data_IF_493716412355
#
_entry.id   IF_493716412355
#
_cell.length_a   1.000
_cell.length_b   1.000
_cell.length_c   1.000
_cell.angle_alpha   90.00
_cell.angle_beta   90.00
_cell.angle_gamma   90.00
#
_symmetry.space_group_name_H-M   'P 1'
#
loop_
_entity.id
_entity.type
_entity.pdbx_description
1 polymer ?
#
# COMPACT_ATOMS: atom_id res chain seq x y z
N UNK A 1 25.40 22.04 -15.60
CA UNK A 1 26.27 21.66 -14.46
C UNK A 1 25.89 19.99 -14.29
N UNK A 2 26.96 19.21 -15.04
CA UNK A 2 27.34 17.33 -15.32
C UNK A 2 26.04 17.19 -13.87
N UNK A 3 25.18 15.95 -14.26
CA UNK A 3 23.92 15.03 -13.36
C UNK A 3 24.80 13.81 -13.27
N UNK A 4 26.33 13.83 -13.28
CA UNK A 4 26.87 12.52 -13.05
C UNK A 4 27.74 12.39 -11.90
N UNK A 5 27.26 12.76 -11.03
CA UNK A 5 27.65 12.85 -9.80
C UNK A 5 27.30 12.24 -8.50
N UNK A 6 26.32 11.23 -8.57
CA UNK A 6 25.81 10.22 -7.63
C UNK A 6 25.99 8.78 -8.05
N UNK A 7 26.65 7.71 -8.71
CA UNK A 7 27.00 6.73 -8.57
C UNK A 7 27.62 6.05 -7.82
N UNK A 8 27.07 4.95 -7.10
CA UNK A 8 27.64 4.83 -5.83
C UNK A 8 28.98 3.87 -6.12
N UNK A 9 30.06 4.21 -5.31
CA UNK A 9 31.50 3.24 -5.38
C UNK A 9 31.01 2.01 -5.69
N UNK A 10 31.20 1.38 -6.47
CA UNK A 10 31.15 -0.19 -6.41
C UNK A 10 29.84 -0.94 -7.35
N UNK A 11 30.32 -1.83 -7.70
CA UNK A 11 29.47 -3.53 -8.53
C UNK A 11 27.92 -3.58 -8.18
N UNK A 12 27.29 -2.72 -7.01
CA UNK A 12 26.25 -2.38 -6.41
C UNK A 12 25.27 -1.87 -7.46
N UNK A 13 24.05 -1.84 -8.16
CA UNK A 13 23.09 -0.70 -8.25
C UNK A 13 21.55 -1.44 -7.60
N UNK A 14 20.80 -0.54 -6.34
CA UNK A 14 20.03 -0.09 -6.07
C UNK A 14 18.89 -0.04 -6.83
N UNK A 15 18.81 -0.59 -8.31
CA UNK A 15 17.92 -1.16 -9.01
C UNK A 15 17.81 -3.26 -9.30
N UNK A 16 18.96 -3.55 -8.47
CA UNK A 16 18.75 -4.88 -8.69
C UNK A 16 18.54 -5.84 -7.45
N UNK A 17 18.07 -4.95 -6.47
CA UNK A 17 17.28 -5.01 -5.31
C UNK A 17 16.14 -6.27 -4.91
N UNK A 18 16.07 -6.95 -3.98
CA UNK A 18 15.39 -8.26 -3.68
C UNK A 18 14.43 -8.10 -2.34
N UNK A 19 13.07 -8.07 -2.56
CA UNK A 19 12.65 -8.03 -1.26
C UNK A 19 11.98 -9.88 -0.74
N UNK A 20 12.02 -10.18 0.19
CA UNK A 20 11.64 -11.71 0.91
C UNK A 20 10.78 -11.35 2.31
N UNK A 21 9.57 -10.58 2.41
CA UNK A 21 9.04 -10.37 3.41
C UNK A 21 8.47 -11.29 4.38
N UNK A 22 7.59 -10.11 5.41
CA UNK A 22 6.73 -10.95 6.38
C UNK A 22 5.42 -10.10 6.25
N UNK A 23 4.53 -10.40 6.21
CA UNK A 23 3.14 -9.41 5.48
C UNK A 23 1.98 -10.26 6.46
N UNK A 24 0.97 -9.26 6.76
CA UNK A 24 -0.52 -10.01 7.08
C UNK A 24 -1.22 -8.72 7.69
N UNK A 25 -2.45 -8.95 7.92
CA UNK A 25 -3.53 -8.55 8.18
C UNK A 25 -4.44 -9.00 9.32
N UNK A 26 -5.10 -7.95 10.14
CA UNK A 26 -5.85 -8.49 11.51
C UNK A 26 -7.15 -7.53 11.16
N UNK A 27 -8.60 -8.18 10.99
CA UNK A 27 -9.48 -7.22 11.20
C UNK A 27 -10.62 -8.06 11.94
N UNK A 28 -11.38 -6.96 12.43
CA UNK A 28 -12.71 -7.53 13.21
C UNK A 28 -13.95 -7.28 11.75
N UNK A 29 -14.46 -8.60 11.53
CA UNK A 29 -15.80 -8.51 10.25
C UNK A 29 -16.56 -7.43 10.54
N UNK A 30 -17.08 -7.16 11.57
CA UNK A 30 -18.20 -6.03 12.22
C UNK A 30 -18.00 -4.52 12.23
N UNK A 31 -16.21 -4.12 12.03
CA UNK A 31 -15.72 -3.03 11.99
C UNK A 31 -15.87 -2.48 14.04
N UNK A 32 -15.89 -3.58 15.01
CA UNK A 32 -15.45 -3.37 15.93
C UNK A 32 -14.27 -2.90 16.44
N UNK A 33 -13.68 -1.84 17.11
CA UNK A 33 -12.61 -1.72 17.39
C UNK A 33 -12.29 -2.35 18.80
N UNK A 34 -10.58 -2.57 18.93
CA UNK A 34 -10.39 -3.25 20.32
C UNK A 34 -8.80 -2.94 20.25
N UNK A 35 -7.81 -2.95 21.00
CA UNK A 35 -6.94 -3.16 21.27
C UNK A 35 -6.26 -4.59 21.38
N UNK A 36 -7.04 -5.21 21.88
CA UNK A 36 -6.84 -6.37 21.43
C UNK A 36 -6.06 -6.73 19.95
N UNK A 37 -6.85 -6.47 18.92
CA UNK A 37 -5.96 -6.35 17.94
C UNK A 37 -5.21 -5.84 17.50
N UNK A 38 -4.89 -4.87 17.84
CA UNK A 38 -3.39 -3.74 17.97
C UNK A 38 -2.63 -4.71 18.73
N UNK A 39 -2.64 -4.94 19.84
CA UNK A 39 -1.71 -6.21 20.22
C UNK A 39 -1.42 -7.79 19.67
N UNK A 40 -2.50 -7.94 18.92
CA UNK A 40 -2.36 -9.35 18.03
C UNK A 40 -1.58 -9.24 17.20
N UNK A 41 -2.07 -7.84 16.22
CA UNK A 41 -1.05 -7.71 15.24
C UNK A 41 0.52 -7.19 15.29
N UNK A 42 0.47 -6.78 16.49
CA UNK A 42 2.43 -6.34 16.81
C UNK A 42 2.83 -7.76 17.17
N UNK A 43 2.08 -8.71 17.74
CA UNK A 43 2.66 -10.18 18.11
C UNK A 43 2.79 -10.79 16.71
N UNK A 44 2.43 -10.82 15.69
CA UNK A 44 1.90 -11.27 14.42
C UNK A 44 3.45 -10.67 13.76
N UNK A 45 3.62 -9.10 13.89
CA UNK A 45 4.73 -9.02 13.44
C UNK A 45 6.03 -9.32 13.87
N UNK A 46 6.11 -9.61 15.14
CA UNK A 46 6.88 -9.82 16.32
C UNK A 46 7.39 -12.34 15.71
N UNK A 47 6.59 -12.48 15.21
CA UNK A 47 6.51 -13.67 14.86
C UNK A 47 6.67 -13.88 13.66
N UNK A 48 7.17 -12.89 12.92
CA UNK A 48 7.41 -13.20 11.31
C UNK A 48 8.99 -12.19 11.30
N UNK A 49 9.36 -12.11 12.34
CA UNK A 49 11.33 -11.66 12.12
C UNK A 49 12.11 -12.90 11.58
N UNK A 50 11.66 -14.13 11.41
CA UNK A 50 12.49 -15.01 10.96
C UNK A 50 12.61 -14.55 9.34
N UNK A 51 11.31 -13.91 9.03
CA UNK A 51 11.46 -13.31 7.53
C UNK A 51 11.94 -11.49 7.12
N UNK A 52 12.76 -11.48 8.26
CA UNK A 52 13.39 -10.23 8.66
C UNK A 52 14.88 -10.30 8.50
N UNK A 53 15.32 -9.42 7.78
CA UNK A 53 16.97 -9.17 8.19
C UNK A 53 17.31 -8.25 9.26
N UNK A 54 18.15 -8.82 9.93
CA UNK A 54 19.16 -7.57 11.70
C UNK A 54 20.53 -7.49 10.85
N UNK A 55 20.59 -5.99 10.96
CA UNK A 55 21.75 -5.53 10.90
C UNK A 55 23.06 -6.18 12.05
N UNK A 56 24.11 -5.56 12.05
CA UNK A 56 25.17 -5.99 12.85
C UNK A 56 24.95 -5.63 14.40
N UNK A 57 24.46 -4.11 14.48
CA UNK A 57 24.13 -3.77 15.72
C UNK A 57 22.73 -4.80 16.25
N UNK A 58 22.32 -5.56 16.26
CA UNK A 58 21.69 -6.84 16.36
C UNK A 58 20.03 -6.15 16.75
N UNK A 59 19.72 -4.89 16.38
CA UNK A 59 18.28 -4.00 16.97
C UNK A 59 18.06 -3.35 15.67
N UNK A 60 18.52 -2.90 14.57
CA UNK A 60 18.39 -2.63 13.44
C UNK A 60 17.55 -3.56 12.66
N UNK A 61 16.25 -3.16 12.02
CA UNK A 61 15.84 -4.22 11.06
C UNK A 61 15.50 -3.21 10.33
N UNK A 62 15.23 -4.01 9.07
CA UNK A 62 15.06 -3.74 7.41
C UNK A 62 13.73 -2.38 7.24
N UNK A 63 12.76 -2.95 8.49
CA UNK A 63 11.72 -2.10 8.39
C UNK A 63 10.75 -2.31 9.26
N UNK A 64 9.99 -2.59 9.80
CA UNK A 64 8.73 -2.92 10.22
C UNK A 64 7.28 -1.64 10.70
N UNK A 65 6.16 -2.27 10.37
CA UNK A 65 5.26 -0.88 10.70
C UNK A 65 3.81 -1.76 10.73
N UNK A 66 2.54 -0.85 11.41
CA UNK A 66 1.28 -1.06 11.10
C UNK A 66 0.75 -0.15 10.09
N UNK A 67 -0.46 -0.34 9.57
CA UNK A 67 -1.36 0.76 9.30
C UNK A 67 -2.68 0.06 9.41
N UNK A 68 -3.15 1.29 10.67
CA UNK A 68 -4.30 0.79 10.92
C UNK A 68 -5.49 1.47 10.57
N UNK A 69 -6.69 0.94 10.51
CA UNK A 69 -8.08 1.71 10.93
C UNK A 69 -7.78 3.43 11.99
N UNK A 70 -8.71 4.08 11.53
CA UNK A 70 -8.64 4.89 12.15
C UNK A 70 -8.34 5.04 13.82
N UNK A 71 -7.57 5.04 14.69
CA UNK A 71 -8.02 4.48 16.23
C UNK A 71 -8.85 5.84 17.10
N UNK A 72 -10.26 6.09 16.21
CA UNK A 72 -10.45 7.83 16.58
C UNK A 72 -10.33 7.94 18.34
N UNK A 73 -10.81 6.95 19.00
CA UNK A 73 -10.66 7.13 20.66
C UNK A 73 -9.35 7.68 21.13
N UNK A 74 -8.67 7.26 20.66
CA UNK A 74 -7.01 7.71 21.04
C UNK A 74 -6.47 8.71 20.29
N UNK A 75 -6.75 9.20 18.91
CA UNK A 75 -6.51 10.31 18.01
C UNK A 75 -7.38 11.38 18.69
N UNK A 76 -8.76 11.64 19.30
CA UNK A 76 -9.63 12.18 20.06
C UNK A 76 -9.16 12.85 21.59
N UNK A 77 -8.00 12.04 22.11
CA UNK A 77 -7.57 11.99 23.80
C UNK A 77 -6.11 12.33 23.55
N UNK A 78 -5.43 12.41 22.89
CA UNK A 78 -4.46 13.12 22.71
C UNK A 78 -4.59 14.28 22.08
N UNK A 79 -5.48 14.23 20.82
CA UNK A 79 -5.34 15.94 20.59
C UNK A 79 -6.14 17.09 21.62
N UNK A 80 -7.02 16.29 22.49
CA UNK A 80 -7.47 16.73 23.89
C UNK A 80 -6.51 17.22 24.76
N UNK A 81 -5.67 16.30 25.36
CA UNK A 81 -4.17 16.48 26.00
C UNK A 81 -3.44 17.67 25.05
N UNK A 82 -3.48 17.71 24.04
CA UNK A 82 -2.76 18.93 23.43
C UNK A 82 -3.56 20.18 22.82
N UNK A 83 -4.76 20.26 23.61
CA UNK A 83 -5.61 21.36 22.99
C UNK A 83 -5.60 21.76 21.89
N UNK A 84 -5.94 20.83 21.32
CA UNK A 84 -6.13 20.80 19.99
C UNK A 84 -7.71 20.51 19.27
N UNK A 85 -8.55 21.04 18.77
CA UNK A 85 -10.18 21.21 18.26
C UNK A 85 -10.23 19.80 16.96
N UNK A 86 -10.76 18.91 17.51
CA UNK A 86 -11.29 17.94 16.27
C UNK A 86 -12.73 18.24 16.28
N UNK A 87 -13.01 18.46 14.57
CA UNK A 87 -14.13 18.17 14.16
C UNK A 87 -14.85 16.81 13.84
N UNK A 88 -16.16 16.61 13.41
CA UNK A 88 -16.56 15.19 13.14
C UNK A 88 -15.27 14.59 12.22
N UNK A 89 -14.77 15.55 11.04
CA UNK A 89 -14.06 14.44 10.21
C UNK A 89 -12.70 15.37 10.23
N UNK A 90 -11.97 14.21 10.93
CA UNK A 90 -10.78 14.82 11.18
C UNK A 90 -9.58 13.82 10.56
N UNK A 91 -8.81 14.53 10.17
CA UNK A 91 -7.57 13.49 9.28
C UNK A 91 -6.23 13.92 10.27
N UNK A 92 -5.48 12.85 10.55
CA UNK A 92 -4.17 12.73 11.31
C UNK A 92 -2.95 12.24 10.17
N UNK A 93 -1.82 12.29 10.43
CA UNK A 93 -0.49 11.65 9.99
C UNK A 93 0.75 12.07 10.78
N UNK A 94 1.60 10.93 10.74
CA UNK A 94 2.98 10.96 11.60
C UNK A 94 3.88 11.38 10.01
N UNK A 95 4.32 12.65 10.37
CA UNK A 95 5.48 13.04 9.28
C UNK A 95 6.98 12.72 10.01
N UNK A 96 7.69 12.32 9.23
CA UNK A 96 8.70 12.09 9.14
C UNK A 96 9.66 13.50 8.60
N UNK A 97 10.36 14.20 9.60
CA UNK A 97 10.66 15.77 9.37
C UNK A 97 12.61 15.44 9.48
N UNK A 98 13.20 16.56 8.79
CA UNK A 98 14.22 17.06 9.07
C UNK A 98 14.65 17.03 10.90
N UNK A 99 16.14 16.28 11.16
CA UNK A 99 16.52 17.25 12.40
C UNK A 99 16.93 18.03 12.62
N UNK A 100 17.36 19.15 11.44
CA UNK A 100 17.61 20.46 11.47
C UNK A 100 16.07 20.86 11.39
N UNK A 101 16.49 22.31 12.42
CA UNK A 101 15.11 22.78 12.87
C UNK A 101 14.28 23.57 11.57
N UNK A 102 15.47 24.40 10.80
CA UNK A 102 15.05 25.44 9.57
C UNK A 102 14.26 24.22 8.75
N UNK A 103 15.01 22.98 8.42
CA UNK A 103 14.14 22.39 7.28
C UNK A 103 13.13 21.71 7.68
N UNK A 104 12.85 21.44 9.15
CA UNK A 104 11.68 20.92 9.53
C UNK A 104 10.90 22.07 9.23
N UNK A 105 10.77 23.26 9.66
CA UNK A 105 9.99 24.85 9.77
C UNK A 105 9.57 24.79 8.65
N UNK A 106 10.50 24.33 7.31
CA UNK A 106 9.61 24.88 5.87
C UNK A 106 9.08 23.84 5.33
N UNK A 107 9.16 22.57 6.14
CA UNK A 107 8.24 21.27 5.67
C UNK A 107 6.97 21.81 6.09
N UNK A 108 6.95 21.93 7.42
CA UNK A 108 5.67 22.10 8.47
C UNK A 108 4.79 23.52 7.41
N UNK A 109 5.37 24.71 7.33
CA UNK A 109 5.03 26.25 6.59
C UNK A 109 4.25 25.61 5.35
N UNK A 110 4.91 24.47 4.57
CA UNK A 110 4.73 23.90 3.32
C UNK A 110 3.49 23.10 3.48
N UNK A 111 3.69 22.54 3.64
CA UNK A 111 2.10 21.59 4.18
C UNK A 111 0.87 22.21 4.56
N UNK A 112 1.29 23.36 5.89
CA UNK A 112 0.14 23.92 6.44
C UNK A 112 -0.31 24.85 5.02
N UNK A 113 0.61 25.61 4.23
CA UNK A 113 0.07 25.99 3.22
C UNK A 113 -0.47 25.27 2.35
N UNK A 114 0.15 24.46 2.06
CA UNK A 114 -1.11 23.56 0.71
C UNK A 114 -2.32 22.70 1.53
N UNK A 115 -2.54 22.53 2.47
CA UNK A 115 -3.42 22.18 3.07
C UNK A 115 -4.38 23.48 3.43
N UNK A 116 -4.20 24.40 3.47
CA UNK A 116 -5.18 25.61 3.54
C UNK A 116 -5.62 26.23 2.26
N UNK A 117 -4.88 25.46 1.28
CA UNK A 117 -4.99 26.06 -0.04
C UNK A 117 -5.96 24.80 -0.64
N UNK A 118 -6.20 23.78 -0.28
CA UNK A 118 -7.55 22.82 -0.52
C UNK A 118 -8.77 22.85 0.58
N UNK A 119 -8.53 24.04 1.32
CA UNK A 119 -9.80 24.28 1.90
C UNK A 119 -9.78 23.64 3.33
N UNK A 120 -8.71 22.78 3.67
CA UNK A 120 -8.66 22.38 4.53
C UNK A 120 -8.26 23.22 6.04
N UNK A 121 -8.03 22.88 7.40
CA UNK A 121 -7.87 23.42 8.43
C UNK A 121 -6.74 22.66 9.08
N UNK A 122 -5.88 23.41 9.46
CA UNK A 122 -5.07 22.64 10.36
C UNK A 122 -5.21 23.05 11.63
N UNK A 123 -5.66 21.86 12.72
CA UNK A 123 -5.90 21.78 13.96
C UNK A 123 -4.66 22.41 14.92
N UNK A 124 -3.59 21.43 14.32
CA UNK A 124 -2.35 21.50 15.31
C UNK A 124 -1.66 20.02 14.72
N UNK A 125 0.12 20.54 15.82
CA UNK A 125 0.70 19.61 15.90
C UNK A 125 0.65 19.08 17.05
N UNK A 126 1.47 17.96 17.11
CA UNK A 126 1.92 17.00 18.34
C UNK A 126 3.06 16.55 18.05
N UNK A 127 4.18 16.51 18.93
CA UNK A 127 5.04 15.67 18.34
C UNK A 127 4.79 14.30 19.56
N UNK A 128 5.12 13.33 18.30
CA UNK A 128 5.23 11.84 18.83
C UNK A 128 6.07 11.46 19.72
N UNK A 129 5.37 10.70 21.01
CA UNK A 129 6.89 10.41 21.33
C UNK A 129 7.46 8.81 20.90
N UNK A 130 8.88 9.33 21.04
CA UNK A 130 9.92 7.86 20.98
C UNK A 130 10.63 8.16 21.67
N UNK A 131 10.74 6.66 21.92
CA UNK A 131 12.21 5.51 22.70
C UNK A 131 13.24 5.46 21.63
N UNK A 132 14.51 6.09 21.69
CA UNK A 132 15.83 6.33 20.51
C UNK A 132 15.86 4.72 21.21
N UNK A 133 16.47 4.39 22.70
CA UNK A 133 17.43 3.38 22.93
C UNK A 133 16.48 1.95 22.11
N UNK A 134 15.39 2.17 21.90
CA UNK A 134 14.91 0.75 20.62
C UNK A 134 15.67 0.58 19.46
N UNK A 135 16.32 1.90 19.04
CA UNK A 135 16.78 1.53 17.79
C UNK A 135 18.46 1.40 18.18
N UNK A 136 18.86 0.66 16.75
CA UNK A 136 20.18 0.17 16.55
C UNK A 136 21.17 1.55 16.09
N UNK A 137 22.41 1.81 15.91
CA UNK A 137 23.35 2.48 15.68
C UNK A 137 22.90 2.96 13.89
N UNK A 138 22.42 1.86 13.37
CA UNK A 138 22.68 2.41 12.17
C UNK A 138 21.21 3.21 11.38
N UNK A 139 19.98 2.70 12.33
CA UNK A 139 18.67 3.22 12.32
C UNK A 139 19.18 4.80 12.95
N UNK A 140 19.84 4.79 13.88
CA UNK A 140 20.05 6.25 14.44
C UNK A 140 20.41 7.75 13.50
N UNK A 141 21.60 6.77 12.75
CA UNK A 141 22.17 7.84 12.00
C UNK A 141 21.06 8.51 10.69
N UNK A 142 20.38 7.70 10.47
CA UNK A 142 18.90 8.43 9.82
C UNK A 142 17.69 9.06 10.13
N UNK A 143 17.59 8.56 11.58
CA UNK A 143 16.57 8.96 12.64
C UNK A 143 15.53 10.45 12.22
N UNK A 144 14.27 10.42 11.50
CA UNK A 144 13.61 11.82 11.21
C UNK A 144 13.68 12.35 12.86
N UNK A 145 12.72 13.36 12.68
CA UNK A 145 12.00 13.62 13.66
C UNK A 145 10.26 13.60 13.32
N UNK A 146 9.76 13.01 14.35
CA UNK A 146 8.45 12.19 14.06
C UNK A 146 7.05 13.60 14.67
N UNK A 147 6.71 14.16 13.92
CA UNK A 147 5.33 14.75 14.32
C UNK A 147 4.25 14.60 13.51
N UNK A 148 3.48 14.41 14.48
CA UNK A 148 1.85 14.17 13.84
C UNK A 148 0.79 15.50 14.09
N UNK A 149 0.53 16.13 12.41
CA UNK A 149 -0.24 16.75 12.52
C UNK A 149 -1.53 16.42 12.41
N UNK A 150 -2.72 17.39 12.86
CA UNK A 150 -4.22 17.13 12.90
C UNK A 150 -5.10 18.56 11.85
N UNK A 151 -5.81 17.43 10.95
CA UNK A 151 -6.08 18.53 9.37
C UNK A 151 -7.70 18.05 10.51
N UNK A 152 -8.90 19.27 10.17
CA UNK A 152 -9.86 19.77 10.07
C UNK A 152 -10.17 19.20 8.85
N UNK A 153 -11.56 18.84 8.37
CA UNK A 153 -12.07 18.88 6.70
C UNK A 153 -12.80 20.60 6.79
N UNK A 154 -12.91 20.84 5.97
CA UNK A 154 -13.93 22.26 5.59
C UNK A 154 -15.68 22.27 5.71
N UNK A 155 -15.80 23.46 6.23
CA UNK A 155 -17.58 22.72 6.39
C UNK A 155 -17.99 22.79 4.98
N UNK A 156 -19.34 21.41 5.28
CA UNK A 156 -19.91 20.52 4.29
C UNK A 156 -19.04 19.72 3.86
N UNK A 157 -17.74 19.47 3.97
CA UNK A 157 -16.82 18.57 3.25
C UNK A 157 -17.07 17.28 3.45
N UNK A 158 -17.54 16.25 2.47
CA UNK A 158 -17.88 14.89 2.52
C UNK A 158 -16.28 14.32 2.73
N UNK A 159 -16.39 13.14 3.53
CA UNK A 159 -15.46 12.44 4.06
C UNK A 159 -14.89 11.99 2.89
N UNK A 160 -15.03 11.14 1.90
CA UNK A 160 -14.24 11.18 0.49
C UNK A 160 -13.42 12.35 -0.30
N UNK A 161 -14.18 13.69 -0.14
CA UNK A 161 -13.85 14.91 -0.95
C UNK A 161 -12.26 14.87 0.05
N UNK A 162 -12.42 15.06 1.43
CA UNK A 162 -11.68 14.85 2.50
C UNK A 162 -10.47 14.36 2.15
N UNK A 163 -10.62 13.33 2.34
CA UNK A 163 -9.27 12.34 1.62
C UNK A 163 -8.42 12.59 0.62
N UNK A 164 -9.23 13.52 -0.70
CA UNK A 164 -8.49 14.07 -1.78
C UNK A 164 -8.29 15.18 -2.27
N UNK A 165 -8.72 15.94 -1.04
CA UNK A 165 -8.06 17.33 -0.60
C UNK A 165 -6.66 17.10 0.12
N UNK A 166 -6.57 16.24 0.84
CA UNK A 166 -6.03 15.90 1.71
C UNK A 166 -4.40 14.91 0.82
N UNK A 167 -4.79 13.97 -0.26
CA UNK A 167 -3.87 13.52 -0.98
C UNK A 167 -3.23 14.71 -1.88
N UNK A 168 -3.80 15.85 -2.74
CA UNK A 168 -3.14 16.97 -3.62
C UNK A 168 -2.56 17.56 -2.70
N UNK A 169 -2.99 17.96 -1.18
CA UNK A 169 -1.86 18.91 -0.38
C UNK A 169 -0.54 18.13 -0.09
N UNK A 170 -0.81 16.87 0.24
CA UNK A 170 0.22 16.00 0.78
C UNK A 170 1.59 15.93 -0.77
N UNK A 171 0.69 15.47 -2.18
CA UNK A 171 1.78 15.50 -3.30
C UNK A 171 2.29 17.14 -3.95
N UNK A 172 1.48 17.93 -3.54
CA UNK A 172 2.06 19.34 -3.32
C UNK A 172 3.17 19.85 -2.95
N UNK A 173 2.92 19.14 -1.58
CA UNK A 173 4.13 19.68 -0.72
C UNK A 173 5.52 18.22 -1.12
N UNK A 174 4.94 17.38 -1.14
CA UNK A 174 6.33 16.40 -1.82
C UNK A 174 7.04 16.85 -2.80
N UNK A 175 6.21 17.29 -3.99
CA UNK A 175 7.11 17.88 -5.04
C UNK A 175 7.71 19.56 -4.62
N UNK A 176 7.33 19.79 -3.68
CA UNK A 176 7.59 21.42 -3.63
C UNK A 176 9.41 21.11 -2.88
N UNK A 177 9.00 20.13 -1.78
CA UNK A 177 10.33 18.99 -0.99
C UNK A 177 11.19 18.14 -1.94
N UNK A 178 10.83 18.34 -2.93
CA UNK A 178 12.16 17.13 -3.42
C UNK A 178 13.16 16.91 -3.21
N UNK A 179 13.89 17.92 -2.38
CA UNK A 179 15.49 17.90 -2.47
C UNK A 179 15.58 17.74 -0.65
N UNK A 180 14.80 17.49 0.05
CA UNK A 180 14.59 16.81 1.66
C UNK A 180 14.07 15.37 1.32
N UNK A 181 15.14 15.00 1.44
CA UNK A 181 15.11 13.13 1.73
C UNK A 181 14.45 12.92 2.65
N UNK A 182 14.86 13.44 3.38
CA UNK A 182 14.39 12.93 5.15
C UNK A 182 12.49 13.28 5.07
N UNK A 183 12.01 14.63 4.18
CA UNK A 183 10.74 14.70 4.39
C UNK A 183 9.65 13.30 3.70
N UNK A 184 9.15 12.55 4.23
CA UNK A 184 8.06 11.73 4.14
C UNK A 184 6.90 12.14 5.02
N UNK A 185 5.67 11.77 4.69
CA UNK A 185 4.17 11.62 4.88
C UNK A 185 3.86 9.73 4.75
N UNK A 186 4.26 8.91 5.65
CA UNK A 186 3.54 7.77 6.03
C UNK A 186 2.26 7.44 5.56
N UNK A 187 1.66 8.50 6.44
CA UNK A 187 -0.23 8.70 5.57
C UNK A 187 -0.85 10.28 6.29
N UNK A 188 -1.59 10.48 5.77
CA UNK A 188 -2.53 11.73 5.66
C UNK A 188 -3.71 11.77 5.39
N UNK A 189 -4.68 10.56 6.58
CA UNK A 189 -5.78 10.25 6.26
C UNK A 189 -6.82 10.52 7.24
N UNK A 190 -8.50 10.52 7.14
CA UNK A 190 -9.21 10.28 8.01
C UNK A 190 -9.74 9.14 8.31
N UNK A 191 -9.09 7.67 7.31
CA UNK A 191 -9.64 6.29 7.32
C UNK A 191 -8.31 5.63 8.27
N UNK A 192 -7.19 6.29 7.79
CA UNK A 192 -5.98 5.40 8.22
C UNK A 192 -4.81 5.88 8.91
N UNK A 193 -4.15 5.09 10.00
CA UNK A 193 -2.45 5.85 10.16
C UNK A 193 -1.81 4.82 10.22
N UNK A 194 -0.63 5.44 9.82
CA UNK A 194 0.63 4.44 9.91
C UNK A 194 1.78 4.58 11.05
N UNK A 195 2.33 3.60 11.68
CA UNK A 195 3.11 3.60 12.32
C UNK A 195 4.33 2.95 11.80
N UNK A 196 5.57 3.32 11.30
CA UNK A 196 6.37 2.57 11.19
C UNK A 196 7.93 2.98 11.22
N UNK A 197 8.88 2.14 11.42
CA UNK A 197 9.97 2.54 11.69
C UNK A 197 11.58 1.44 11.32
N UNK A 198 12.78 1.69 11.80
CA UNK A 198 13.58 0.84 11.44
C UNK A 198 14.38 0.41 12.78
N UNK A 199 13.23 -0.06 13.28
CA UNK A 199 13.51 -1.52 14.79
C UNK A 199 13.22 -2.61 14.23
N UNK A 200 13.48 -3.73 15.38
CA UNK A 200 12.85 -4.98 14.85
C UNK A 200 11.56 -4.58 15.56
N UNK A 201 10.54 -6.07 15.08
CA UNK A 201 9.14 -6.14 15.42
C UNK A 201 8.97 -5.73 16.66
N UNK A 202 9.09 -6.78 17.42
CA UNK A 202 9.40 -6.97 19.00
C UNK A 202 9.53 -5.19 19.33
N UNK A 203 10.59 -4.92 19.06
CA UNK A 203 10.94 -2.93 19.95
C UNK A 203 9.94 -2.02 18.82
N UNK A 204 9.09 -2.17 18.11
CA UNK A 204 8.02 -1.54 17.51
C UNK A 204 7.07 -0.51 18.63
N UNK A 205 6.52 -1.27 19.44
CA UNK A 205 5.69 -0.32 20.54
C UNK A 205 6.40 0.44 22.11
N UNK A 206 7.84 -0.76 21.60
CA UNK A 206 8.63 0.30 22.74
C UNK A 206 9.30 1.50 21.89
N UNK A 207 9.43 1.20 20.94
CA UNK A 207 9.78 2.93 19.78
C UNK A 207 8.56 3.64 19.95
N UNK A 208 7.19 3.13 19.83
CA UNK A 208 6.34 4.31 19.83
C UNK A 208 5.64 3.88 20.62
N UNK A 209 5.95 4.51 22.25
CA UNK A 209 4.89 4.27 23.39
C UNK A 209 3.17 4.47 22.79
N UNK A 210 2.75 5.02 22.01
CA UNK A 210 1.35 5.13 21.89
C UNK A 210 0.67 3.65 21.65
N UNK A 211 1.71 2.66 20.68
CA UNK A 211 0.99 1.91 20.66
C UNK A 211 0.77 0.76 21.75
N UNK A 212 1.35 1.20 23.35
CA UNK A 212 1.15 0.46 24.40
C UNK A 212 -0.32 1.31 25.18
N UNK A 213 -0.64 2.07 24.35
CA UNK A 213 -2.03 3.02 25.15
C UNK A 213 -3.08 2.09 24.91
N UNK A 214 -3.76 1.71 25.87
CA UNK A 214 -5.36 0.97 26.05
C UNK A 214 -6.15 1.69 24.99
N UNK A 215 -6.72 3.18 24.66
CA UNK A 215 -7.54 3.68 24.08
C UNK A 215 -6.62 3.57 22.70
N UNK A 216 -5.80 3.20 22.20
CA UNK A 216 -5.40 2.87 20.65
C UNK A 216 -6.03 1.45 20.35
N UNK A 217 -7.53 1.66 20.06
CA UNK A 217 -8.09 0.82 19.26
C UNK A 217 -8.24 0.87 18.29
N UNK A 218 -8.42 -0.31 17.19
CA UNK A 218 -8.66 -0.30 15.42
C UNK A 218 -9.24 -1.80 15.57
N UNK A 219 -10.19 -1.72 14.16
CA UNK A 219 -11.31 -2.64 13.76
C UNK A 219 -10.20 -3.74 12.73
N UNK A 220 -9.04 -2.73 12.04
CA UNK A 220 -8.20 -3.36 11.15
C UNK A 220 -6.96 -3.24 11.35
N UNK A 221 -6.04 -4.09 11.47
CA UNK A 221 -4.66 -3.44 11.28
C UNK A 221 -4.00 -4.10 10.11
N UNK A 222 -3.23 -3.78 9.26
CA UNK A 222 -2.19 -4.63 8.18
C UNK A 222 -0.60 -4.23 8.98
N UNK A 223 -0.02 -4.92 8.87
CA UNK A 223 1.60 -5.27 9.50
C UNK A 223 2.51 -6.02 8.56
N UNK A 224 3.42 -5.29 8.60
CA UNK A 224 4.91 -5.96 7.86
C UNK A 224 5.62 -5.93 8.00
N UNK A 225 6.83 -6.60 8.06
CA UNK A 225 7.96 -6.78 7.94
C UNK A 225 9.03 -6.85 7.19
N UNK A 226 9.98 -5.95 6.76
CA UNK A 226 10.37 -5.90 5.52
C UNK A 226 12.08 -6.47 6.25
N UNK A 227 12.55 -7.38 4.60
CA UNK A 227 13.74 -8.42 4.04
C UNK A 227 14.37 -6.97 2.82
N UNK A 228 15.44 -6.83 3.11
CA UNK A 228 15.66 -5.83 1.53
C UNK A 228 17.47 -6.73 2.24
N UNK A 229 17.98 -6.88 0.37
CA UNK A 229 19.30 -6.59 0.47
C UNK A 229 19.93 -5.73 0.03
N UNK A 230 19.78 -4.73 1.00
CA UNK A 230 20.39 -3.17 1.06
C UNK A 230 21.42 -3.51 2.18
N UNK A 231 22.42 -2.37 1.81
CA UNK A 231 23.20 -2.78 3.12
C UNK A 231 22.61 -1.15 3.83
N UNK A 232 22.24 -0.61 3.58
CA UNK A 232 21.86 1.14 4.15
C UNK A 232 19.78 0.99 4.30
N UNK A 233 19.49 0.87 5.30
CA UNK A 233 18.26 1.23 5.83
C UNK A 233 17.62 2.69 5.65
N UNK A 234 16.25 3.28 5.04
CA UNK A 234 15.67 3.62 4.91
C UNK A 234 14.47 3.89 5.16
N UNK A 235 14.10 4.71 6.77
CA UNK A 235 13.00 4.78 7.31
C UNK A 235 11.60 5.20 6.64
N UNK A 236 11.64 5.69 5.19
CA UNK A 236 10.52 6.11 4.36
C UNK A 236 10.33 5.10 3.19
N UNK A 237 11.28 3.97 3.22
CA UNK A 237 10.83 2.82 2.47
C UNK A 237 10.26 1.48 3.40
N UNK A 238 10.55 1.69 4.94
CA UNK A 238 9.35 0.75 5.99
C UNK A 238 7.95 0.77 5.31
N UNK A 239 7.71 -0.57 5.28
CA UNK A 239 6.56 -0.72 4.88
C UNK A 239 4.98 -1.33 6.38
N UNK A 240 4.03 -1.12 6.30
CA UNK A 240 3.36 -0.74 5.23
C UNK A 240 3.37 0.76 4.43
N UNK A 241 2.84 0.69 3.25
CA UNK A 241 2.44 1.88 2.74
C UNK A 241 1.18 2.86 2.52
N UNK A 242 0.64 3.76 2.03
CA UNK A 242 -0.37 4.25 2.70
C UNK A 242 -1.82 3.70 2.41
N UNK A 243 -1.92 2.49 1.67
CA UNK A 243 -2.76 1.51 1.15
C UNK A 243 -2.31 0.05 1.41
N UNK A 244 -1.38 -0.31 1.04
CA UNK A 244 -0.98 -1.83 1.09
C UNK A 244 0.44 -1.90 2.12
N UNK A 245 0.54 -3.43 1.88
CA UNK A 245 1.98 -3.95 2.23
C UNK A 245 1.87 -5.10 1.46
N UNK A 246 3.30 -5.38 0.95
CA UNK A 246 3.60 -5.88 -0.76
C UNK A 246 4.64 -6.55 0.12
N UNK A 247 4.39 -8.28 -0.05
CA UNK A 247 5.69 -8.98 -0.12
C UNK A 247 5.92 -9.58 -1.61
N UNK A 248 7.27 -9.38 -1.74
CA UNK A 248 7.04 -9.86 -3.55
C UNK A 248 8.18 -8.78 -3.95
N UNK A 249 8.48 -8.66 -5.59
CA UNK A 249 9.22 -8.32 -6.59
C UNK A 249 8.42 -7.98 -7.37
N UNK A 250 8.17 -6.33 -8.30
CA UNK A 250 7.27 -6.21 -9.33
C UNK A 250 8.72 -5.97 -9.97
N UNK A 251 9.19 -7.10 -11.35
CA UNK A 251 10.34 -6.67 -11.79
C UNK A 251 10.00 -6.17 -12.63
N UNK A 252 8.56 -6.11 -13.63
CA UNK A 252 8.20 -4.61 -14.78
C UNK A 252 8.48 -3.32 -14.30
N UNK A 253 8.95 -2.80 -13.35
CA UNK A 253 8.82 -1.94 -12.45
C UNK A 253 9.09 -0.72 -13.11
N UNK A 254 10.00 -0.81 -14.16
CA UNK A 254 10.66 0.34 -14.57
C UNK A 254 9.94 0.76 -16.10
N UNK A 255 9.15 -0.46 -16.84
CA UNK A 255 7.96 -0.28 -17.88
C UNK A 255 7.02 0.56 -17.08
N UNK A 256 6.46 -0.15 -15.90
CA UNK A 256 5.12 0.72 -15.37
C UNK A 256 5.20 1.76 -14.73
N UNK A 257 6.30 2.54 -14.55
CA UNK A 257 7.20 3.69 -14.31
C UNK A 257 7.06 4.61 -15.45
N UNK A 258 7.92 4.52 -16.58
CA UNK A 258 7.57 4.73 -18.19
C UNK A 258 6.80 4.76 -18.00
N UNK A 259 6.20 3.70 -18.51
CA UNK A 259 4.25 4.13 -18.68
C UNK A 259 3.26 4.66 -18.39
N UNK A 260 3.26 5.06 -17.15
CA UNK A 260 2.96 6.07 -15.93
C UNK A 260 3.44 7.37 -16.77
N UNK A 261 4.22 7.70 -16.31
CA UNK A 261 4.99 9.25 -16.93
C UNK A 261 4.52 9.45 -18.41
N UNK A 262 4.72 8.57 -19.54
CA UNK A 262 4.40 8.59 -20.79
C UNK A 262 2.51 8.76 -21.31
N UNK A 263 1.95 8.11 -20.12
CA UNK A 263 0.60 8.42 -20.00
C UNK A 263 0.12 9.26 -19.08
N UNK A 264 1.02 9.96 -18.48
CA UNK A 264 0.36 11.22 -17.42
C UNK A 264 -0.97 12.08 -17.67
N UNK A 265 -0.48 12.43 -19.06
CA UNK A 265 -1.38 13.50 -19.70
C UNK A 265 -2.46 12.86 -20.24
N UNK A 266 -3.07 11.63 -20.30
CA UNK A 266 -4.13 11.17 -20.96
C UNK A 266 -5.28 10.29 -19.67
N UNK A 267 -4.71 10.59 -18.47
CA UNK A 267 -5.36 10.48 -17.35
C UNK A 267 -6.29 11.68 -17.27
N UNK A 268 -7.44 11.61 -17.02
CA UNK A 268 -8.84 12.49 -16.48
C UNK A 268 -9.90 12.12 -15.70
N UNK A 269 -9.75 12.63 -14.44
CA UNK A 269 -10.96 12.58 -13.50
C UNK A 269 -11.62 14.42 -13.36
N UNK A 270 -12.76 14.00 -12.45
CA UNK A 270 -13.17 15.43 -12.89
C UNK A 270 -13.02 15.36 -11.44
N UNK A 271 -12.73 14.72 -10.55
CA UNK A 271 -12.13 14.73 -8.69
C UNK A 271 -11.02 15.28 -8.38
N UNK A 272 -9.69 15.30 -9.34
CA UNK A 272 -8.35 15.73 -8.97
C UNK A 272 -8.06 16.84 -10.09
N UNK A 273 -7.58 17.97 -10.01
CA UNK A 273 -6.70 18.62 -10.91
C UNK A 273 -5.46 17.98 -11.29
N UNK A 274 -5.59 17.14 -12.49
CA UNK A 274 -4.30 16.22 -12.46
C UNK A 274 -2.67 16.79 -12.69
N UNK A 275 -2.63 18.05 -13.62
CA UNK A 275 -1.41 18.37 -13.23
C UNK A 275 -0.68 18.59 -12.02
N UNK A 276 -1.38 18.92 -10.89
CA UNK A 276 -1.53 19.01 -9.19
C UNK A 276 -0.29 18.06 -8.73
N UNK A 277 -1.02 16.79 -8.87
CA UNK A 277 -0.46 15.26 -8.75
C UNK A 277 0.21 14.69 -9.52
N UNK A 278 0.50 14.80 -10.92
CA UNK A 278 1.79 14.28 -11.72
C UNK A 278 3.09 14.57 -11.46
N UNK A 279 4.19 13.82 -11.38
CA UNK A 279 3.80 12.55 -11.79
C UNK A 279 3.27 11.70 -10.99
N UNK A 280 2.59 11.14 -10.92
CA UNK A 280 1.52 10.27 -10.17
C UNK A 280 2.55 9.16 -9.12
N UNK A 281 3.70 9.05 -10.25
CA UNK A 281 4.64 7.73 -9.56
C UNK A 281 5.95 8.25 -9.49
N UNK A 282 6.60 7.65 -8.80
CA UNK A 282 7.99 8.28 -8.11
C UNK A 282 8.73 7.19 -9.46
N UNK A 283 9.86 7.74 -9.82
CA UNK A 283 11.32 7.03 -10.53
C UNK A 283 12.10 6.35 -9.84
N UNK A 284 12.19 7.01 -8.59
CA UNK A 284 12.77 6.32 -7.73
C UNK A 284 12.48 5.76 -6.69
N UNK A 285 13.27 5.25 -5.89
CA UNK A 285 12.63 4.28 -4.79
C UNK A 285 12.21 3.00 -4.61
N UNK A 286 11.44 2.23 -3.54
CA UNK A 286 10.87 1.14 -4.04
C UNK A 286 9.89 0.74 -5.03
N UNK A 287 10.06 -0.69 -5.68
CA UNK A 287 8.43 -1.36 -6.37
C UNK A 287 7.29 -0.93 -5.56
N UNK A 288 7.48 -1.02 -3.97
CA UNK A 288 6.31 -1.40 -3.57
C UNK A 288 5.40 0.04 -3.42
N UNK A 289 6.33 1.04 -3.19
CA UNK A 289 6.26 2.21 -3.26
C UNK A 289 5.52 2.71 -4.25
N UNK A 290 6.16 2.59 -5.33
CA UNK A 290 5.52 3.17 -6.67
C UNK A 290 4.05 2.54 -7.11
N UNK A 291 4.35 1.02 -6.60
CA UNK A 291 2.63 0.56 -6.87
C UNK A 291 1.28 1.36 -5.83
N UNK A 292 1.80 1.27 -4.64
CA UNK A 292 1.36 2.25 -4.10
C UNK A 292 0.25 3.56 -3.99
N UNK A 293 1.85 4.19 -5.09
CA UNK A 293 1.32 5.77 -5.81
C UNK A 293 0.58 5.41 -7.07
N UNK A 294 0.50 4.26 -7.38
CA UNK A 294 -0.16 4.45 -8.72
C UNK A 294 -1.58 4.38 -8.07
N UNK A 295 -1.98 3.09 -6.94
CA UNK A 295 -3.05 2.75 -6.32
C UNK A 295 -3.79 4.00 -5.72
N UNK A 296 -3.33 4.72 -5.27
CA UNK A 296 -3.79 5.86 -4.46
C UNK A 296 -4.31 6.98 -5.45
N UNK A 297 -3.32 7.38 -6.57
CA UNK A 297 -3.93 8.35 -7.45
C UNK A 297 -5.39 7.56 -8.07
N UNK A 298 -5.33 6.32 -8.21
CA UNK A 298 -6.53 5.75 -8.94
C UNK A 298 -7.98 5.69 -7.96
N UNK A 299 -7.91 5.27 -6.75
CA UNK A 299 -8.64 5.50 -5.53
C UNK A 299 -8.77 7.39 -5.38
N UNK A 300 -8.19 8.24 -5.29
CA UNK A 300 -8.12 9.31 -5.23
C UNK A 300 -9.02 10.09 -6.64
N UNK A 301 -9.00 9.17 -7.77
CA UNK A 301 -9.36 9.44 -8.71
C UNK A 301 -11.16 8.94 -8.98
N UNK A 302 -10.98 8.42 -8.05
CA UNK A 302 -12.52 7.14 -8.29
C UNK A 302 -12.83 6.20 -8.45
N UNK A 303 -11.95 5.29 -8.55
CA UNK A 303 -11.97 4.07 -8.36
C UNK A 303 -11.82 3.32 -7.15
N UNK A 304 -12.82 2.19 -6.96
CA UNK A 304 -12.70 1.31 -5.73
C UNK A 304 -11.69 0.55 -5.54
N UNK A 305 -11.12 0.08 -4.60
CA UNK A 305 -10.10 -0.52 -4.35
C UNK A 305 -9.96 -2.24 -5.12
N UNK A 306 -11.14 -2.63 -5.56
CA UNK A 306 -11.31 -3.79 -6.20
C UNK A 306 -10.39 -3.52 -7.39
N UNK A 307 -11.69 -2.98 -7.79
CA UNK A 307 -11.09 -2.52 -9.76
C UNK A 307 -9.67 -2.15 -9.97
N UNK A 308 -9.34 -0.83 -8.80
CA UNK A 308 -7.77 -0.68 -8.84
C UNK A 308 -6.96 -1.95 -8.87
N UNK A 309 -7.52 -2.25 -7.73
CA UNK A 309 -5.86 -3.48 -7.89
C UNK A 309 -6.20 -3.89 -8.79
N UNK A 310 -7.08 -4.68 -9.39
CA UNK A 310 -7.52 -5.88 -10.72
C UNK A 310 -7.09 -5.32 -12.05
N UNK A 311 -6.85 -3.72 -12.03
CA UNK A 311 -6.21 -3.06 -12.96
C UNK A 311 -4.77 -2.80 -13.14
N UNK A 312 -3.85 -2.94 -11.62
CA UNK A 312 -2.56 -3.37 -11.58
C UNK A 312 -2.11 -4.44 -11.66
N UNK A 313 -2.97 -5.70 -10.91
CA UNK A 313 -2.24 -7.07 -10.91
C UNK A 313 -3.78 -8.10 -11.15
N UNK A 314 -3.69 -7.70 -12.51
CA UNK A 314 -4.61 -8.76 -13.43
C UNK A 314 -4.61 -10.61 -13.03
N UNK A 315 -5.38 -11.03 -12.72
CA UNK A 315 -5.16 -12.45 -12.55
C UNK A 315 -4.68 -12.99 -14.54
N UNK A 316 -3.87 -14.61 -14.36
CA UNK A 316 -4.06 -14.73 -16.27
C UNK A 316 -5.18 -15.28 -16.52
N UNK A 317 -5.70 -14.26 -17.75
CA UNK A 317 -6.76 -14.72 -18.68
C UNK A 317 -7.01 -14.82 -19.78
N UNK A 318 -5.97 -14.77 -20.48
CA UNK A 318 -5.86 -14.70 -21.94
C UNK A 318 -6.27 -16.38 -22.24
N UNK A 319 -5.96 -17.13 -21.54
CA UNK A 319 -5.50 -18.61 -22.36
C UNK A 319 -6.59 -19.02 -21.68
N UNK A 320 -7.60 -18.59 -20.68
CA UNK A 320 -8.63 -19.31 -19.72
C UNK A 320 -9.87 -19.72 -20.27
N UNK A 321 -9.89 -20.67 -20.99
CA UNK A 321 -11.62 -20.95 -21.89
C UNK A 321 -12.52 -21.13 -21.10
N UNK A 322 -12.18 -21.76 -19.59
CA UNK A 322 -13.63 -21.91 -18.95
C UNK A 322 -13.91 -20.60 -18.46
N UNK A 323 -13.35 -19.28 -18.97
CA UNK A 323 -13.61 -17.49 -17.95
C UNK A 323 -14.85 -17.43 -18.35
N UNK A 324 -16.00 -17.15 -17.87
CA UNK A 324 -16.92 -16.10 -18.01
C UNK A 324 -16.69 -15.08 -18.87
N UNK A 325 -17.68 -14.83 -20.00
CA UNK A 325 -17.16 -13.78 -21.14
C UNK A 325 -17.31 -12.58 -21.22
N UNK A 326 -18.04 -12.53 -20.05
CA UNK A 326 -18.49 -10.98 -19.16
C UNK A 326 -17.16 -10.49 -18.03
N UNK A 327 -16.53 -11.35 -17.66
CA UNK A 327 -15.55 -11.34 -16.74
C UNK A 327 -14.10 -11.31 -18.14
N UNK A 328 -13.77 -12.02 -18.65
CA UNK A 328 -12.95 -11.93 -19.71
C UNK A 328 -13.17 -10.70 -20.39
N UNK A 329 -14.62 -10.15 -20.71
CA UNK A 329 -14.61 -8.58 -21.27
C UNK A 329 -14.24 -7.66 -20.68
N UNK A 330 -14.46 -7.67 -19.67
CA UNK A 330 -13.45 -6.59 -17.98
C UNK A 330 -12.61 -6.69 -18.23
N UNK A 331 -11.63 -7.69 -18.31
CA UNK A 331 -10.28 -7.92 -18.34
C UNK A 331 -9.64 -7.51 -19.71
N UNK A 332 -10.06 -8.04 -20.51
CA UNK A 332 -9.76 -7.57 -22.16
C UNK A 332 -9.95 -5.91 -22.06
N UNK A 333 -11.03 -5.22 -21.77
CA UNK A 333 -11.26 -3.84 -21.43
C UNK A 333 -10.16 -2.91 -20.99
N UNK A 334 -9.62 -3.58 -19.78
CA UNK A 334 -8.56 -3.21 -18.88
C UNK A 334 -7.24 -2.73 -19.09
N UNK A 335 -7.37 -3.94 -19.78
CA UNK A 335 -5.64 -4.55 -20.51
C UNK A 335 -4.81 -3.30 -21.65
N UNK A 336 -6.23 -2.54 -22.28
CA UNK A 336 -6.02 -1.62 -22.98
C UNK A 336 -5.66 -0.31 -22.28
N UNK A 337 -5.86 -0.17 -21.18
CA UNK A 337 -5.67 1.20 -20.39
C UNK A 337 -4.46 1.05 -19.17
N UNK A 338 -4.18 -0.03 -18.96
CA UNK A 338 -3.08 -0.35 -18.23
C UNK A 338 -2.37 -1.73 -18.28
N UNK A 339 -1.12 -1.53 -18.20
CA UNK A 339 0.03 -2.79 -18.36
C UNK A 339 -0.06 -3.57 -16.54
N UNK A 340 0.21 -4.60 -16.70
CA UNK A 340 -0.28 -5.51 -15.53
C UNK A 340 1.59 -5.01 -14.86
N UNK A 341 0.90 -4.71 -13.29
CA UNK A 341 2.55 -4.72 -12.76
C UNK A 341 2.57 -6.05 -12.06
N UNK A 342 3.75 -6.66 -12.87
CA UNK A 342 3.88 -8.31 -12.87
C UNK A 342 5.15 -8.73 -12.00
N UNK A 343 5.12 -9.63 -11.25
CA UNK A 343 6.51 -10.20 -10.78
C UNK A 343 5.67 -10.64 -9.34
N UNK A 344 6.15 -11.19 -8.60
CA UNK A 344 6.08 -12.54 -7.41
C UNK A 344 5.16 -11.33 -6.17
N UNK A 345 4.22 -11.34 -5.98
CA UNK A 345 3.78 -10.47 -5.26
C UNK A 345 2.26 -11.15 -4.25
N UNK A 346 2.62 -10.88 -3.19
CA UNK A 346 1.41 -10.71 -2.06
C UNK A 346 1.24 -9.50 -1.62
N UNK A 347 -0.05 -9.34 -1.49
CA UNK A 347 -0.65 -7.82 -1.13
C UNK A 347 -1.41 -8.11 0.25
N UNK A 348 -1.60 -7.37 1.15
CA UNK A 348 -2.54 -7.07 1.67
C UNK A 348 -2.52 -5.44 2.04
N UNK A 349 -4.10 -4.77 1.87
CA UNK A 349 -4.50 -3.84 1.59
C UNK A 349 -5.26 -3.42 2.55
N UNK A 350 -6.15 -2.11 2.77
CA UNK A 350 -6.82 -1.66 3.24
C UNK A 350 -7.05 -0.06 2.81
N UNK A 351 -8.26 0.35 2.26
CA UNK A 351 -8.92 1.90 2.41
C UNK A 351 -9.53 2.51 3.76
N UNK A 352 -9.15 1.71 4.67
CA UNK A 352 -10.04 2.28 6.03
C UNK A 352 -11.79 1.12 6.53
N UNK A 353 -11.98 0.63 5.20
CA UNK A 353 -13.55 -0.02 5.38
C UNK A 353 -12.77 -1.58 4.93
N UNK A 354 -12.52 -1.93 4.23
CA UNK A 354 -11.78 -3.26 3.09
C UNK A 354 -10.54 -3.88 3.78
N UNK A 355 -10.67 -5.15 4.48
CA UNK A 355 -9.52 -5.79 4.69
C UNK A 355 -9.23 -6.87 3.21
N UNK A 356 -8.40 -6.15 2.69
CA UNK A 356 -8.60 -6.91 1.30
C UNK A 356 -6.57 -7.79 1.59
N UNK A 357 -6.57 -9.15 0.64
CA UNK A 357 -5.58 -9.37 0.14
C UNK A 357 -5.25 -10.02 -1.41
N UNK A 358 -4.75 -9.57 -2.27
CA UNK A 358 -4.75 -10.27 -3.28
C UNK A 358 -3.13 -10.77 -3.62
N UNK A 359 -3.16 -11.97 -4.57
CA UNK A 359 -1.98 -12.67 -5.29
C UNK A 359 -1.81 -12.18 -6.53
N UNK A 360 -0.65 -12.18 -6.72
CA UNK A 360 -0.01 -11.86 -8.55
C UNK A 360 -0.60 -13.38 -9.01
N UNK A 361 -0.66 -13.00 -10.49
CA UNK A 361 -1.33 -13.55 -11.53
C UNK A 361 -0.90 -14.96 -11.29
N UNK A 362 0.28 -15.61 -11.02
CA UNK A 362 1.13 -17.11 -10.86
C UNK A 362 1.20 -17.80 -9.15
N UNK A 363 0.62 -16.64 -8.88
CA UNK A 363 0.53 -17.22 -7.20
C UNK A 363 1.93 -17.54 -6.39
N UNK A 364 2.63 -16.77 -6.75
CA UNK A 364 4.55 -16.77 -6.55
C UNK A 364 4.79 -16.29 -5.02
N UNK A 365 3.30 -16.17 -3.98
CA UNK A 365 3.63 -15.63 -3.05
C UNK A 365 2.78 -16.37 -1.65
N UNK A 366 2.97 -16.73 -0.58
CA UNK A 366 2.05 -17.53 0.02
C UNK A 366 1.16 -16.50 0.67
N UNK A 367 -0.26 -16.92 0.88
CA UNK A 367 -1.54 -15.96 1.26
C UNK A 367 -2.82 -16.77 2.08
N UNK A 368 -2.50 -17.35 3.50
CA UNK A 368 -3.35 -17.82 4.10
C UNK A 368 -4.45 -16.92 5.02
N UNK A 369 -5.67 -17.61 5.23
CA UNK A 369 -6.55 -16.96 5.87
C UNK A 369 -6.81 -17.97 6.77
N UNK A 370 -7.54 -17.18 8.11
CA UNK A 370 -8.22 -18.12 9.21
C UNK A 370 -8.89 -17.06 9.41
N UNK A 371 -10.31 -17.20 10.07
CA UNK A 371 -11.69 -16.96 10.23
C UNK A 371 -11.78 -17.63 11.64
N UNK A 372 -12.07 -16.91 13.00
CA UNK A 372 -12.55 -17.28 14.12
C UNK A 372 -14.11 -17.34 14.44
N UNK A 373 -14.89 -17.80 15.36
CA UNK A 373 -16.01 -17.35 15.70
C UNK A 373 -16.31 -15.73 16.73
N UNK A 374 -15.55 -15.40 17.28
CA UNK A 374 -15.84 -13.65 17.37
C UNK A 374 -15.40 -13.06 16.47
N UNK A 375 -15.73 -13.77 14.60
CA UNK A 375 -15.37 -12.52 13.91
C UNK A 375 -14.31 -11.82 13.48
N UNK A 376 -13.00 -12.36 13.86
CA UNK A 376 -12.41 -11.69 13.84
C UNK A 376 -11.03 -12.82 12.19
N UNK A 377 -11.11 -12.06 10.98
CA UNK A 377 -10.43 -12.32 9.76
C UNK A 377 -8.99 -12.10 10.18
N UNK A 378 -7.67 -13.32 9.85
CA UNK A 378 -6.51 -12.84 9.57
C UNK A 378 -6.17 -13.16 7.92
N UNK A 379 -5.20 -12.56 7.89
CA UNK A 379 -4.96 -13.10 6.60
C UNK A 379 -3.25 -12.55 6.43
N UNK A 380 -2.18 -13.60 5.88
CA UNK A 380 -1.24 -13.17 6.33
C UNK A 380 -0.30 -14.63 5.37
N UNK A 381 0.85 -14.32 5.53
CA UNK A 381 1.68 -15.13 4.49
C UNK A 381 1.87 -16.80 4.86
N UNK A 382 1.55 -16.77 6.35
CA UNK A 382 2.38 -18.01 6.86
C UNK A 382 0.35 -18.59 8.00
N UNK A 383 0.36 -19.22 8.37
CA UNK A 383 -0.59 -19.20 9.63
C UNK A 383 0.46 -19.49 10.85
N UNK A 384 -0.50 -19.22 12.27
CA UNK A 384 0.48 -19.42 13.25
C UNK A 384 0.89 -18.11 13.64
N UNK A 385 0.65 -17.56 13.31
CA UNK A 385 0.95 -15.79 13.29
C UNK A 385 0.87 -15.04 14.54
N UNK A 386 -0.23 -15.88 15.04
CA UNK A 386 -0.60 -15.60 16.67
C UNK A 386 -1.23 -16.82 17.30
N UNK A 387 -1.30 -17.21 18.46
CA UNK A 387 -1.87 -18.58 18.79
C UNK A 387 -3.27 -18.50 18.86
N UNK A 388 -4.24 -18.83 17.73
CA UNK A 388 -5.70 -19.17 17.50
C UNK A 388 -5.91 -20.54 18.76
N UNK A 389 -6.85 -20.09 19.46
CA UNK A 389 -7.52 -21.52 19.85
C UNK A 389 -7.90 -22.61 18.81
N UNK A 390 -7.61 -23.88 18.77
CA UNK A 390 -8.21 -24.30 17.62
C UNK A 390 -9.78 -24.38 17.49
N UNK A 391 -10.57 -24.69 18.55
CA UNK A 391 -12.06 -24.23 19.13
C UNK A 391 -12.84 -23.21 18.86
N UNK A 392 -12.11 -21.74 18.41
CA UNK A 392 -12.52 -21.04 17.94
C UNK A 392 -12.10 -20.85 16.26
N UNK A 393 -11.39 -21.39 15.64
CA UNK A 393 -11.38 -21.39 14.12
C UNK A 393 -12.83 -21.85 13.38
N UNK A 394 -13.38 -21.13 13.01
CA UNK A 394 -14.47 -21.23 12.29
C UNK A 394 -14.03 -21.94 10.63
N UNK A 395 -13.13 -21.17 10.02
CA UNK A 395 -12.66 -21.66 8.90
C UNK A 395 -11.42 -21.30 8.52
N UNK A 396 -10.78 -22.06 7.68
CA UNK A 396 -9.20 -21.34 7.13
C UNK A 396 -8.98 -21.92 5.62
N UNK A 397 -8.64 -21.30 4.86
CA UNK A 397 -8.28 -21.33 3.43
C UNK A 397 -6.59 -20.56 2.90
N UNK A 398 -6.53 -20.76 1.53
CA UNK A 398 -5.38 -19.98 1.16
C UNK A 398 -6.04 -19.51 -0.11
N UNK A 399 -5.41 -18.15 -0.52
CA UNK A 399 -5.18 -17.61 -1.63
C UNK A 399 -4.28 -18.42 -2.99
N UNK A 400 -5.64 -18.82 -4.34
CA UNK A 400 -4.46 -19.24 -5.05
C UNK A 400 -4.23 -17.97 -6.44
N UNK A 401 -3.25 -18.33 -7.27
CA UNK A 401 -3.12 -17.06 -8.35
C UNK A 401 -4.40 -16.41 -8.78
N UNK A 402 -3.92 -15.41 -8.47
CA UNK A 402 -4.88 -14.28 -9.04
C UNK A 402 -6.39 -14.05 -8.56
N UNK A 403 -6.22 -14.59 -7.18
CA UNK A 403 -7.22 -14.56 -6.20
C UNK A 403 -7.08 -12.99 -5.31
N UNK A 404 -7.94 -12.58 -4.98
CA UNK A 404 -8.13 -11.82 -3.89
C UNK A 404 -9.70 -12.20 -3.51
N UNK A 405 -9.44 -11.89 -1.89
CA UNK A 405 -9.93 -11.72 -0.97
C UNK A 405 -10.24 -10.19 -0.33
N UNK A 406 -11.41 -10.31 0.35
CA UNK A 406 -11.90 -9.47 1.53
C UNK A 406 -12.47 -9.29 2.23
N UNK A 407 -12.53 -8.78 3.50
CA UNK A 407 -14.02 -8.32 4.40
C UNK A 407 -13.85 -6.80 4.47
N UNK A 408 -15.35 -6.75 3.85
CA UNK A 408 -15.78 -5.34 4.25
C UNK A 408 -16.25 -5.13 5.76
N UNK A 409 -15.65 -4.12 6.80
CA UNK A 409 -15.61 -4.05 7.81
C UNK A 409 -17.34 -3.13 8.26
N UNK A 410 -17.94 -2.66 7.14
CA UNK A 410 -18.96 -1.66 7.58
C UNK A 410 -20.27 -2.61 7.64
N UNK A 411 -19.95 -3.73 6.04
CA UNK A 411 -21.25 -4.52 6.07
C UNK A 411 -21.27 -5.89 7.08
N UNK A 412 -20.01 -6.25 7.37
CA UNK A 412 -19.49 -7.47 8.37
C UNK A 412 -19.53 -8.85 6.94
N UNK A 413 -19.49 -8.53 5.71
CA UNK A 413 -19.34 -9.69 4.89
C UNK A 413 -18.29 -9.98 4.34
N UNK A 414 -17.66 -11.14 4.10
CA UNK A 414 -16.64 -11.63 3.53
C UNK A 414 -16.55 -12.15 1.93
N UNK A 415 -16.30 -11.09 1.13
CA UNK A 415 -15.69 -10.93 -0.26
C UNK A 415 -15.09 -12.05 -0.70
N UNK A 416 -15.74 -13.98 -1.09
CA UNK A 416 -15.00 -14.68 -1.53
C UNK A 416 -14.64 -13.53 -2.91
N UNK A 417 -13.41 -15.10 -3.68
CA UNK A 417 -13.06 -14.18 -5.14
C UNK A 417 -14.37 -13.79 -6.35
N UNK A 418 -14.61 -15.20 -6.00
CA UNK A 418 -16.44 -15.15 -7.04
C UNK A 418 -17.21 -13.93 -7.08
N UNK A 419 -17.66 -13.32 -5.84
CA UNK A 419 -18.33 -12.10 -5.26
C UNK A 419 -17.55 -11.11 -5.99
N UNK A 420 -16.11 -10.90 -5.70
CA UNK A 420 -15.22 -9.86 -6.05
C UNK A 420 -15.76 -9.68 -7.53
N UNK A 421 -15.24 -10.67 -8.54
CA UNK A 421 -15.44 -10.71 -9.64
C UNK A 421 -16.84 -10.62 -10.44
N UNK A 422 -17.80 -11.03 -9.79
CA UNK A 422 -18.69 -10.34 -10.28
C UNK A 422 -19.66 -9.03 -10.36
N UNK A 423 -19.50 -8.62 -8.79
CA UNK A 423 -19.19 -7.03 -8.68
C UNK A 423 -18.53 -6.50 -9.94
N UNK A 424 -17.32 -6.68 -10.26
CA UNK A 424 -16.21 -5.94 -11.25
C UNK A 424 -17.09 -6.13 -12.50
N UNK A 425 -17.20 -7.49 -13.30
CA UNK A 425 -17.85 -7.79 -14.54
C UNK A 425 -19.19 -7.05 -14.69
N UNK A 426 -20.07 -6.56 -13.83
CA UNK A 426 -21.22 -5.84 -13.48
C UNK A 426 -21.12 -4.48 -13.52
N UNK A 427 -19.88 -3.87 -13.43
CA UNK A 427 -20.11 -2.20 -13.35
C UNK A 427 -20.62 -1.97 -14.35
N UNK A 428 -20.17 -2.18 -15.99
CA UNK A 428 -20.47 -1.51 -17.19
C UNK A 428 -20.43 -2.78 -18.03
N UNK A 429 -20.97 -2.27 -18.93
CA UNK A 429 -21.54 -3.51 -20.01
C UNK A 429 -20.14 -3.42 -20.98
N UNK A 430 -18.78 -3.93 -20.41
CA UNK A 430 -17.70 -4.12 -21.22
C UNK A 430 -17.24 -5.02 -22.69
N UNK A 431 -18.57 -5.86 -22.58
CA UNK A 431 -18.56 -6.38 -24.13
C UNK A 431 -19.24 -5.99 -25.03
N UNK A 432 -20.35 -4.93 -24.57
CA UNK A 432 -21.10 -4.30 -25.41
C UNK A 432 -20.03 -3.35 -26.38
N UNK A 433 -19.09 -2.67 -25.49
CA UNK A 433 -18.06 -1.64 -25.30
C UNK A 433 -16.90 -2.07 -26.53
N UNK A 434 -16.31 -3.53 -26.16
CA UNK A 434 -15.50 -3.83 -26.72
C UNK A 434 -16.14 -4.58 -28.38
N UNK A 435 -17.42 -5.10 -28.32
CA UNK A 435 -18.09 -5.52 -29.91
C UNK A 435 -18.22 -4.10 -30.61
N UNK A 436 -18.55 -2.89 -30.08
CA UNK A 436 -19.01 -1.75 -30.91
C UNK A 436 -17.48 -0.90 -31.12
N UNK A 437 -16.73 -0.68 -30.51
CA UNK A 437 -15.19 0.04 -30.69
C UNK A 437 -13.46 -0.64 -30.55
N UNK A 438 -14.04 -2.11 -30.71
CA UNK A 438 -12.40 -2.75 -31.12
C UNK A 438 -12.88 -3.73 -32.51
N UNK A 439 -11.39 -3.00 -33.16
CA UNK A 439 -11.21 -4.26 -34.49
C UNK A 439 -10.29 -5.28 -34.18
N UNK A 440 -10.25 -6.40 -34.78
CA UNK A 440 -9.24 -7.63 -34.47
C UNK A 440 -8.85 -7.70 -35.93
N UNK A 441 -7.81 -7.26 -35.76
CA UNK A 441 -7.05 -7.88 -37.29
C UNK A 441 -6.65 -8.98 -37.28
N UNK A 442 -7.24 -9.85 -38.58
CA UNK A 442 -6.55 -11.24 -38.17
C UNK A 442 -5.81 -11.52 -39.46
N UNK A 443 -4.46 -11.94 -39.05
CA UNK A 443 -3.71 -12.42 -40.00
C UNK A 443 -3.86 -13.39 -40.13
N UNK A 444 -4.21 -13.97 -41.43
CA UNK A 444 -4.19 -15.10 -42.51
C UNK A 444 -2.78 -15.46 -42.48
N UNK A 445 -2.09 -16.23 -41.68
CA UNK A 445 -1.04 -17.26 -42.27
C UNK A 445 -1.56 -17.63 -43.33
N UNK A 446 -0.74 -17.22 -44.80
CA UNK A 446 -0.92 -18.13 -45.46
C UNK A 446 0.19 -19.12 -45.38
N UNK A 447 -0.20 -20.77 -45.21
CA UNK A 447 0.91 -21.66 -44.75
C UNK A 447 2.27 -21.47 -45.93
N UNK A 448 2.81 -20.72 -45.86
CA UNK A 448 4.03 -20.73 -46.68
C UNK A 448 5.04 -21.97 -45.91
N UNK A 449 4.76 -23.15 -46.69
CA UNK A 449 5.63 -24.72 -46.33
C UNK A 449 6.75 -24.10 -45.92
N UNK A 450 6.86 -24.05 -44.51
CA UNK A 450 8.30 -23.82 -43.71
C UNK A 450 8.94 -25.55 -43.46
N UNK A 451 8.26 -26.30 -44.04
CA UNK A 451 9.12 -27.76 -44.14
C UNK A 451 9.51 -27.73 -45.93
N UNK A 452 11.13 -27.86 -46.31
CA UNK A 452 11.56 -27.87 -47.45
C UNK A 452 11.21 -29.28 -47.89
N UNK A 453 10.47 -29.71 -48.79
CA UNK A 453 10.62 -31.52 -48.84
C UNK A 453 11.52 -31.93 -48.13
N UNK A 454 11.89 -33.34 -47.59
CA UNK A 454 12.79 -34.21 -47.00
C UNK A 454 13.59 -34.16 -48.30
N UNK A 455 15.01 -34.38 -48.30
CA UNK A 455 16.02 -34.33 -49.05
C UNK A 455 15.66 -35.93 -49.70
N UNK A 456 15.62 -36.13 -50.68
CA UNK A 456 15.42 -37.45 -51.33
C UNK A 456 16.57 -38.38 -50.61
N UNK A 457 16.55 -39.63 -50.74
CA UNK A 457 18.04 -40.10 -50.12
C UNK A 457 18.88 -40.24 -51.33
N UNK A 458 20.31 -40.41 -50.67
CA UNK A 458 21.48 -40.30 -51.71
C UNK A 458 21.41 -41.68 -52.47
N UNK A 459 21.60 -41.85 -53.43
CA UNK A 459 21.31 -43.34 -54.08
C UNK A 459 22.88 -43.79 -53.95
#
# INVERSE_FOLDING_TARGET
>A
MNPESNQPAGLYRPSFERDSCGFGLIAHMDGIPGHWLVRTAIEALARLTHRGAVAADGKTGDGCGLLMKMPERFMRAVAGEHRIHLERYFATGILFLNRDQGLADRARVRLERELKAQGLQVAGWREVPTDEAACGEEALRSLPRFEQIFVNAGADMEQTAFERHLYIARRRTEKALAEDDTFYVPSLSSRVVSYKGLVMPANLPRFYPDLNDERLESALCVFHQRFSTNTWPEWRLAQPFRYLAHNGEINTIQGNRNWSVARGHKFKTPHIPMPDVLPMVSMSGSDSSSLDNMLEALLAGGMDIFRAMRLLIPPAWQNVETMDPDLRAFYEYNSMHMEPWDGPAGIVLTDGRHAACVLDRNGLRPARWVLTKDRHITLASEIGVYDYLPEQVLAKGRLGPGQMLAADTETGELLLPEQIEQRLKERKPYKQWLGRHTRRLRSELEEEERCAKPMEPER
#
